data_IF_305326043698
#
_entry.id   IF_305326043698
#
_cell.length_a   1.000
_cell.length_b   1.000
_cell.length_c   1.000
_cell.angle_alpha   90.00
_cell.angle_beta   90.00
_cell.angle_gamma   90.00
#
_symmetry.space_group_name_H-M   'P 1'
#
loop_
_entity.id
_entity.type
_entity.pdbx_description
1 polymer ?
#
# COMPACT_ATOMS: atom_id res chain seq x y z
N UNK A 1 -8.09 8.62 -16.56
CA UNK A 1 -9.33 8.93 -15.20
C UNK A 1 -8.59 8.03 -14.31
N UNK A 2 -8.00 8.82 -12.80
CA UNK A 2 -7.38 8.51 -11.88
C UNK A 2 -8.35 8.06 -10.95
N UNK A 3 -8.31 6.72 -10.22
CA UNK A 3 -9.09 6.25 -9.17
C UNK A 3 -7.94 6.53 -7.77
N UNK A 4 -8.87 7.40 -6.53
CA UNK A 4 -8.28 7.63 -5.81
C UNK A 4 -8.29 6.35 -4.91
N UNK A 5 -7.23 6.18 -4.21
CA UNK A 5 -7.00 4.98 -3.39
C UNK A 5 -7.19 5.55 -1.91
N UNK A 6 -7.81 4.43 -1.27
CA UNK A 6 -8.26 5.26 0.21
C UNK A 6 -7.55 4.27 1.23
N UNK A 7 -6.65 4.98 1.56
CA UNK A 7 -6.08 4.66 3.91
C UNK A 7 -7.06 4.67 4.63
N UNK A 8 -7.04 3.35 5.19
CA UNK A 8 -8.00 3.68 6.17
C UNK A 8 -7.32 3.00 7.62
N UNK A 9 -7.03 3.45 8.49
CA UNK A 9 -6.36 3.60 9.95
C UNK A 9 -7.53 2.58 11.15
N UNK A 10 -7.96 1.64 11.23
CA UNK A 10 -8.82 1.40 12.22
C UNK A 10 -8.54 0.85 13.39
N UNK A 11 -7.61 1.67 14.05
CA UNK A 11 -6.89 2.54 15.16
C UNK A 11 -6.04 3.58 15.44
N UNK A 12 -6.29 5.13 16.33
CA UNK A 12 -5.08 5.79 16.44
C UNK A 12 -5.20 5.50 18.25
N UNK A 13 -3.63 5.27 17.80
CA UNK A 13 -3.05 5.65 19.64
C UNK A 13 -3.47 7.24 19.95
N UNK A 14 -3.77 7.71 20.98
CA UNK A 14 -4.27 8.84 21.62
C UNK A 14 -3.16 10.15 20.98
N UNK A 15 -1.70 8.95 20.86
CA UNK A 15 -0.46 9.99 20.95
C UNK A 15 -0.07 10.25 19.56
N UNK A 16 -0.32 9.88 18.77
CA UNK A 16 0.17 10.43 16.99
C UNK A 16 -0.97 9.67 16.11
N UNK A 17 -2.33 10.62 15.73
CA UNK A 17 -2.94 10.33 14.64
C UNK A 17 -2.17 10.71 13.13
N UNK A 18 -2.42 9.69 12.50
CA UNK A 18 -1.80 9.66 11.16
C UNK A 18 -3.01 9.79 10.71
N UNK A 19 -2.88 11.21 9.66
CA UNK A 19 -3.51 11.69 9.17
C UNK A 19 -3.69 12.24 7.13
N UNK A 20 -2.64 11.54 7.33
CA UNK A 20 -2.22 11.56 5.75
C UNK A 20 -1.08 9.93 5.35
N UNK A 21 -0.70 9.61 4.39
CA UNK A 21 -0.16 8.59 4.04
C UNK A 21 0.23 8.62 2.86
N UNK A 22 1.90 8.45 2.29
CA UNK A 22 2.37 8.46 1.19
C UNK A 22 2.76 6.71 0.94
N UNK A 23 2.89 6.51 -0.38
CA UNK A 23 3.22 4.90 -0.76
C UNK A 23 4.53 5.42 -2.19
N UNK A 24 5.74 5.66 -1.69
CA UNK A 24 6.43 5.94 -2.76
C UNK A 24 7.22 4.71 -2.90
N UNK A 25 8.03 4.99 -4.68
CA UNK A 25 8.49 4.78 -5.27
C UNK A 25 9.77 4.55 -4.70
N UNK A 26 10.95 4.05 -5.03
CA UNK A 26 12.04 4.36 -5.08
C UNK A 26 13.26 5.28 -5.32
N UNK A 27 12.18 6.06 -6.34
CA UNK A 27 12.54 7.51 -6.78
C UNK A 27 12.01 8.78 -5.99
N UNK A 28 11.11 8.39 -4.62
CA UNK A 28 10.24 8.70 -3.76
C UNK A 28 9.46 9.19 -4.38
N UNK A 29 8.41 9.10 -5.50
CA UNK A 29 7.56 9.16 -5.83
C UNK A 29 6.05 8.88 -5.56
N UNK A 30 4.96 9.37 -4.82
CA UNK A 30 4.06 8.63 -4.09
C UNK A 30 3.11 7.86 -5.40
N UNK A 31 2.69 7.01 -4.97
CA UNK A 31 1.55 6.41 -5.75
C UNK A 31 0.41 6.53 -5.62
N UNK A 32 -0.38 7.31 -4.41
CA UNK A 32 -1.24 7.08 -3.97
C UNK A 32 -1.91 8.84 -5.16
N UNK A 33 -0.94 9.54 -4.74
CA UNK A 33 -1.54 11.12 -6.46
C UNK A 33 -0.55 10.51 -7.55
N UNK A 34 0.30 10.01 -7.57
CA UNK A 34 0.31 9.91 -9.07
C UNK A 34 -0.58 9.22 -10.09
N UNK A 35 -1.09 7.97 -9.16
CA UNK A 35 -2.14 6.98 -9.80
C UNK A 35 -1.11 5.82 -11.04
N UNK A 36 0.39 5.91 -10.59
CA UNK A 36 1.05 4.74 -11.33
C UNK A 36 0.57 3.83 -10.76
N UNK A 37 0.74 2.37 -11.62
CA UNK A 37 0.63 1.20 -10.86
C UNK A 37 1.74 0.35 -10.40
N UNK A 38 1.96 -0.43 -9.32
CA UNK A 38 3.29 -1.04 -9.08
C UNK A 38 3.38 -2.17 -9.82
N UNK A 39 4.65 -2.44 -10.33
CA UNK A 39 5.24 -3.14 -10.96
C UNK A 39 5.98 -4.38 -9.91
N UNK A 40 6.28 -5.61 -10.25
CA UNK A 40 6.67 -6.35 -9.87
C UNK A 40 8.35 -6.71 -9.54
N UNK A 41 8.83 -7.00 -8.22
CA UNK A 41 9.96 -6.30 -8.26
C UNK A 41 10.64 -5.32 -7.32
N UNK A 42 9.86 -4.07 -7.87
CA UNK A 42 10.37 -2.67 -7.69
C UNK A 42 9.47 -2.67 -5.47
N UNK A 43 10.37 -2.16 -4.73
CA UNK A 43 10.35 -2.09 -3.75
C UNK A 43 9.52 -0.55 -3.28
N UNK A 44 8.01 -0.25 -2.74
CA UNK A 44 7.38 0.52 -1.95
C UNK A 44 7.78 0.63 -0.58
N UNK A 45 7.92 1.93 0.13
CA UNK A 45 7.89 2.44 1.25
C UNK A 45 6.49 3.48 1.37
N UNK A 46 5.91 2.79 2.63
CA UNK A 46 5.14 3.71 3.13
C UNK A 46 5.19 4.72 3.99
N UNK A 47 4.60 5.74 3.54
CA UNK A 47 5.44 7.01 5.19
C UNK A 47 3.84 7.73 5.63
N UNK A 48 3.73 7.61 6.97
CA UNK A 48 2.64 8.20 7.84
C UNK A 48 2.91 9.49 8.10
N UNK A 49 1.97 10.00 7.83
CA UNK A 49 2.48 11.58 8.30
C UNK A 49 1.03 12.33 9.33
N UNK A 50 2.02 13.17 10.52
CA UNK A 50 0.61 13.50 11.57
C UNK A 50 -0.07 14.59 10.94
N UNK A 51 -1.03 15.67 11.60
CA UNK A 51 -1.27 17.39 11.27
C UNK A 51 -0.66 17.73 11.49
N UNK A 52 0.66 17.99 11.64
CA UNK A 52 1.92 18.73 11.36
C UNK A 52 2.67 18.58 9.96
N UNK A 53 2.05 17.41 9.46
CA UNK A 53 2.94 16.96 8.43
C UNK A 53 4.76 16.50 8.86
N UNK A 54 4.68 15.72 9.78
CA UNK A 54 5.96 15.38 10.36
C UNK A 54 5.60 13.84 10.03
N UNK A 55 6.56 13.51 9.81
CA UNK A 55 6.75 11.74 9.16
C UNK A 55 7.38 10.86 10.22
N UNK A 56 5.96 10.28 10.84
CA UNK A 56 6.17 9.56 12.40
C UNK A 56 5.72 8.20 12.03
N UNK A 57 6.13 7.44 10.81
CA UNK A 57 6.09 6.04 10.20
C UNK A 57 6.60 5.13 11.07
N UNK A 58 7.92 5.47 11.72
CA UNK A 58 8.79 4.85 12.84
C UNK A 58 7.90 4.60 14.23
N UNK A 59 7.02 5.75 14.70
CA UNK A 59 6.22 5.38 15.83
C UNK A 59 5.23 4.73 15.80
N UNK A 60 4.82 4.44 14.50
CA UNK A 60 3.56 3.16 13.88
C UNK A 60 4.45 1.83 14.02
N UNK A 61 4.26 0.75 15.11
CA UNK A 61 4.77 -0.02 14.86
C UNK A 61 4.35 -0.94 13.58
N UNK A 62 5.98 -1.81 13.41
CA UNK A 62 5.74 -2.54 11.99
C UNK A 62 4.93 -3.17 11.86
N UNK A 63 5.00 -4.24 12.64
CA UNK A 63 3.85 -5.65 12.74
C UNK A 63 2.86 -5.18 12.38
N UNK A 64 2.17 -4.00 12.42
CA UNK A 64 0.76 -3.56 12.71
C UNK A 64 0.45 -3.08 11.41
N UNK A 65 1.44 -2.74 10.56
CA UNK A 65 1.07 -2.01 9.01
C UNK A 65 1.32 -2.63 8.07
N UNK A 66 -0.02 -3.46 7.93
CA UNK A 66 -0.36 -3.96 6.88
C UNK A 66 -0.53 -3.89 5.18
N UNK A 67 -0.12 -4.46 4.24
CA UNK A 67 -0.02 -3.95 3.22
C UNK A 67 -1.38 -4.93 2.00
N UNK A 68 -1.88 -4.63 1.41
CA UNK A 68 -3.17 -4.90 0.73
C UNK A 68 -2.89 -4.42 -0.33
N UNK A 69 -3.52 -5.76 -2.17
CA UNK A 69 -3.81 -5.01 -2.97
C UNK A 69 -5.68 -4.49 -3.02
N UNK A 70 -5.74 -3.40 -4.06
CA UNK A 70 -7.12 -2.64 -4.16
C UNK A 70 -6.82 -2.18 -5.14
N UNK A 71 -8.44 -2.38 -5.79
CA UNK A 71 -8.88 -1.52 -7.10
C UNK A 71 -8.54 -2.87 -8.54
N UNK A 72 -8.92 -2.10 -10.05
CA UNK A 72 -8.99 -2.81 -10.73
C UNK A 72 -7.49 -2.61 -11.37
N UNK A 73 -6.93 -3.94 -11.52
CA UNK A 73 -5.81 -4.49 -12.38
C UNK A 73 -5.88 -3.69 -13.83
N UNK A 74 -4.45 -3.05 -13.75
CA UNK A 74 -4.39 -2.24 -15.09
C UNK A 74 -3.02 -2.72 -16.07
N UNK A 75 -2.83 -3.84 -15.78
CA UNK A 75 -1.52 -4.50 -15.92
C UNK A 75 -1.23 -5.76 -16.53
N UNK A 76 -2.44 -6.56 -17.05
CA UNK A 76 -2.17 -7.85 -16.97
C UNK A 76 -3.73 -8.91 -17.07
N UNK A 77 -4.15 -8.86 -16.43
CA UNK A 77 -5.45 -9.13 -15.67
C UNK A 77 -6.87 -8.21 -16.24
N UNK A 78 -8.20 -8.65 -16.21
CA UNK A 78 -9.33 -7.99 -16.29
C UNK A 78 -10.07 -8.18 -14.58
N UNK A 79 -9.29 -8.13 -13.67
CA UNK A 79 -9.82 -8.56 -12.43
C UNK A 79 -9.97 -7.38 -11.44
N UNK A 80 -10.82 -6.97 -10.60
CA UNK A 80 -10.29 -6.00 -9.40
C UNK A 80 -10.78 -6.90 -8.55
N UNK A 81 -9.55 -6.40 -7.36
CA UNK A 81 -9.59 -6.40 -5.98
C UNK A 81 -10.04 -5.56 -4.98
N UNK A 82 -10.70 -6.01 -3.56
CA UNK A 82 -11.19 -4.77 -3.06
C UNK A 82 -10.38 -5.46 -1.52
N UNK A 83 -9.39 -4.66 -1.70
CA UNK A 83 -8.27 -4.80 0.13
C UNK A 83 -8.48 -6.38 0.30
N UNK A 84 -7.14 -6.85 -0.60
CA UNK A 84 -6.66 -8.29 -0.94
C UNK A 84 -5.71 -8.29 -0.34
N UNK A 85 -5.18 -8.80 1.52
CA UNK A 85 -3.98 -8.99 2.15
C UNK A 85 -2.79 -9.84 1.50
N UNK A 86 -1.47 -8.92 1.46
CA UNK A 86 -0.54 -9.64 0.44
C UNK A 86 0.22 -10.59 1.98
N UNK A 87 -0.07 -10.79 2.97
CA UNK A 87 0.39 -10.86 3.99
C UNK A 87 2.12 -10.60 4.22
N UNK A 88 2.01 -9.72 3.67
CA UNK A 88 3.46 -8.72 4.15
C UNK A 88 3.28 -7.84 5.25
N UNK A 89 3.78 -7.31 6.36
CA UNK A 89 4.06 -6.91 7.72
C UNK A 89 4.82 -5.62 6.72
N UNK A 90 5.07 -4.50 7.43
CA UNK A 90 5.72 -3.70 7.72
C UNK A 90 5.96 -2.40 6.88
N UNK A 91 6.89 -1.83 6.99
CA UNK A 91 7.04 -0.35 6.06
C UNK A 91 7.09 -0.29 4.58
N UNK A 92 7.82 -1.61 4.54
CA UNK A 92 7.84 -1.88 2.75
C UNK A 92 7.01 -3.44 2.25
N UNK A 93 6.68 -3.06 0.70
CA UNK A 93 6.36 -3.82 0.42
C UNK A 93 7.33 -4.13 -1.04
N UNK A 94 6.89 -5.33 -1.54
CA UNK A 94 7.59 -5.45 -2.96
C UNK A 94 6.38 -6.55 -4.01
N UNK A 95 6.11 -5.56 -5.03
CA UNK A 95 5.39 -6.86 -5.33
C UNK A 95 5.40 -7.96 -6.53
N UNK A 96 4.80 -8.92 -6.24
CA UNK A 96 5.31 -10.59 -6.58
C UNK A 96 4.53 -11.31 -7.88
N UNK A 97 4.92 -11.85 -8.34
CA UNK A 97 4.30 -12.82 -9.54
C UNK A 97 3.09 -13.37 -9.22
N UNK A 98 2.45 -13.69 -9.96
CA UNK A 98 1.54 -14.85 -9.67
C UNK A 98 2.25 -15.98 -8.26
N UNK A 99 2.96 -16.40 -8.76
CA UNK A 99 3.65 -17.78 -8.32
C UNK A 99 4.02 -17.47 -6.80
N UNK A 100 3.95 -16.86 -6.38
CA UNK A 100 4.45 -15.89 -5.01
C UNK A 100 3.18 -14.67 -3.87
N UNK A 101 2.54 -14.62 -4.93
CA UNK A 101 1.17 -13.79 -4.85
C UNK A 101 0.21 -14.25 -4.00
N UNK A 102 -0.23 -13.47 -2.47
CA UNK A 102 -1.81 -14.25 -2.27
C UNK A 102 -3.00 -13.66 -2.69
N UNK A 103 -2.85 -13.46 -3.83
CA UNK A 103 -3.68 -12.61 -4.61
C UNK A 103 -4.99 -13.90 -5.19
N UNK A 104 -4.17 -14.84 -5.93
CA UNK A 104 -4.95 -15.84 -6.51
C UNK A 104 -4.63 -15.57 -7.88
N UNK A 105 -4.58 -14.30 -8.28
CA UNK A 105 -4.95 -14.18 -9.60
C UNK A 105 -3.94 -14.45 -10.47
N UNK A 106 -4.05 -14.73 -12.19
CA UNK A 106 -2.67 -14.69 -12.90
C UNK A 106 -1.70 -13.94 -13.08
N UNK A 107 -2.00 -12.75 -12.68
CA UNK A 107 -1.21 -10.89 -13.06
C UNK A 107 -0.51 -11.00 -11.48
N UNK A 108 -0.81 -11.73 -10.79
CA UNK A 108 0.13 -11.55 -9.52
C UNK A 108 -0.22 -10.29 -8.76
N UNK A 109 0.60 -9.76 -7.92
CA UNK A 109 0.41 -8.03 -7.73
C UNK A 109 0.77 -7.18 -8.27
N UNK A 110 1.08 -7.32 -9.55
CA UNK A 110 1.64 -6.05 -10.72
C UNK A 110 -0.02 -5.86 -11.01
N UNK A 111 -0.09 -4.55 -11.15
CA UNK A 111 -0.79 -3.42 -11.56
C UNK A 111 -2.32 -3.58 -11.11
N UNK A 112 -2.09 -3.91 -9.96
CA UNK A 112 -3.29 -3.42 -8.78
C UNK A 112 -3.19 -2.50 -8.05
N UNK A 113 -3.75 -1.40 -7.14
CA UNK A 113 -3.56 -0.15 -6.12
C UNK A 113 -3.01 -1.00 -5.07
N UNK A 114 -1.59 -0.06 -4.47
CA UNK A 114 -1.35 -0.52 -3.25
C UNK A 114 -2.30 0.50 -1.50
N UNK A 115 -2.54 -0.15 -1.20
CA UNK A 115 -3.02 0.11 0.26
C UNK A 115 -2.46 -0.68 1.65
N UNK A 116 -2.46 0.60 2.35
CA UNK A 116 -2.43 -0.05 3.48
C UNK A 116 -2.79 0.51 5.15
N UNK A 117 -2.91 -0.52 5.35
CA UNK A 117 -3.89 -0.58 6.42
C UNK A 117 -3.66 -0.78 8.09
N UNK A 118 -4.05 -0.33 9.31
CA UNK A 118 -3.64 -0.37 10.63
C UNK A 118 -4.35 -1.43 11.38
N UNK A 119 -3.58 -2.61 11.72
CA UNK A 119 -3.92 -4.18 12.37
C UNK A 119 -2.89 -3.95 13.59
N UNK A 120 -3.87 -4.06 14.98
CA UNK A 120 -3.31 -4.06 15.86
C UNK A 120 -3.28 -5.49 16.64
#
# INVERSE_FOLDING_TARGET
>A
MSNPQTVTFAGASSTNLVVRAEIQDPAGQDLLTSGAHPQVGVTYTVKLFDAANVDITASVPAPNVQWELDGPNTAGCSVTLNSSDTLVRGYQFTPRTNANSTSGVPCGDQGFGLKVTYVP
#
